data_IF_167036401222
#
_entry.id   IF_167036401222
#
_cell.length_a   1.000
_cell.length_b   1.000
_cell.length_c   1.000
_cell.angle_alpha   90.00
_cell.angle_beta   90.00
_cell.angle_gamma   90.00
#
_symmetry.space_group_name_H-M   'P 1'
#
loop_
_entity.id
_entity.type
_entity.pdbx_description
1 polymer ?
#
# COMPACT_ATOMS: atom_id res chain seq x y z
N UNK A 1 -11.45 8.23 8.01
CA UNK A 1 -11.14 6.70 8.31
C UNK A 1 -9.94 6.82 8.97
N UNK A 2 -10.15 7.49 10.76
CA UNK A 2 -9.31 7.52 11.32
C UNK A 2 -9.79 7.04 12.61
N UNK A 3 -11.13 6.82 12.62
CA UNK A 3 -11.53 6.37 13.84
C UNK A 3 -11.16 4.66 13.84
N UNK A 4 -10.37 4.11 15.16
CA UNK A 4 -10.04 3.20 15.95
C UNK A 4 -8.64 2.37 15.09
N UNK A 5 -7.77 3.76 15.15
CA UNK A 5 -6.32 3.08 15.52
C UNK A 5 -6.04 2.81 16.65
N UNK A 6 -5.92 1.62 16.88
CA UNK A 6 -5.38 0.55 17.90
C UNK A 6 -4.17 -0.26 17.83
N UNK A 7 -3.95 -0.98 19.18
CA UNK A 7 -3.33 -1.79 19.49
C UNK A 7 -3.40 -2.75 18.48
N UNK A 8 -4.68 -3.07 17.94
CA UNK A 8 -5.26 -4.21 17.30
C UNK A 8 -4.50 -4.27 15.59
N UNK A 9 -4.54 -2.81 15.55
CA UNK A 9 -4.29 -1.98 13.97
C UNK A 9 -2.43 -2.61 13.77
N UNK A 10 -1.99 -2.31 14.98
CA UNK A 10 -0.29 -2.61 14.98
C UNK A 10 -0.15 -4.48 14.92
N UNK A 11 -0.66 -4.64 15.79
CA UNK A 11 -0.95 -6.17 15.65
C UNK A 11 -1.50 -7.13 14.66
N UNK A 12 -2.34 -6.36 13.51
CA UNK A 12 -2.78 -7.00 12.73
C UNK A 12 -1.40 -6.71 11.53
N UNK A 13 -0.86 -5.65 11.48
CA UNK A 13 0.58 -5.09 10.50
C UNK A 13 1.29 -6.51 10.41
N UNK A 14 2.05 -6.15 11.94
CA UNK A 14 2.98 -7.31 12.22
C UNK A 14 2.71 -8.80 11.72
N UNK A 15 1.57 -8.93 12.08
CA UNK A 15 0.65 -10.31 11.69
C UNK A 15 1.10 -10.32 10.15
N UNK A 16 0.67 -9.66 9.21
CA UNK A 16 0.72 -9.46 7.98
C UNK A 16 1.90 -9.57 7.38
N UNK A 17 3.11 -9.32 8.00
CA UNK A 17 4.28 -8.81 7.76
C UNK A 17 5.17 -10.27 7.92
N UNK A 18 4.71 -11.05 8.86
CA UNK A 18 4.99 -12.22 9.01
C UNK A 18 4.51 -13.28 8.39
N UNK A 19 3.41 -13.14 8.42
CA UNK A 19 2.83 -13.83 7.10
C UNK A 19 3.21 -13.92 5.62
N UNK A 20 3.00 -12.66 5.47
CA UNK A 20 4.03 -12.33 4.45
C UNK A 20 5.12 -12.82 4.25
N UNK A 21 6.18 -12.66 5.03
CA UNK A 21 7.74 -13.09 4.88
C UNK A 21 7.12 -15.00 4.93
N UNK A 22 6.80 -15.46 6.22
CA UNK A 22 6.80 -17.08 6.33
C UNK A 22 6.44 -17.52 4.76
N UNK A 23 5.13 -16.82 4.19
CA UNK A 23 4.35 -17.36 3.14
C UNK A 23 5.25 -17.64 1.80
N UNK A 24 5.94 -16.29 1.65
CA UNK A 24 6.70 -16.14 0.39
C UNK A 24 8.04 -17.26 0.77
N UNK A 25 8.76 -16.99 1.45
CA UNK A 25 9.21 -18.09 1.93
C UNK A 25 9.10 -19.40 1.72
N UNK A 26 8.30 -20.46 2.32
CA UNK A 26 7.65 -21.44 1.55
C UNK A 26 7.68 -21.39 0.09
N UNK A 27 6.78 -20.76 -0.45
CA UNK A 27 6.46 -20.47 -1.70
C UNK A 27 7.82 -20.61 -2.32
N UNK A 28 8.73 -19.92 -2.03
CA UNK A 28 10.61 -19.67 -2.81
C UNK A 28 10.96 -21.16 -2.84
N UNK A 29 11.08 -21.66 -1.41
CA UNK A 29 11.50 -23.18 -0.95
C UNK A 29 10.49 -24.08 -1.97
N UNK A 30 9.22 -23.90 -2.21
CA UNK A 30 8.70 -24.75 -3.45
C UNK A 30 9.43 -24.74 -4.37
N UNK A 31 9.12 -23.61 -5.12
CA UNK A 31 10.05 -23.13 -6.49
C UNK A 31 11.16 -23.09 -6.85
N UNK A 32 11.90 -22.49 -6.12
CA UNK A 32 13.37 -22.06 -6.46
C UNK A 32 14.86 -22.90 -5.52
N UNK A 33 13.43 -23.86 -4.20
CA UNK A 33 14.56 -24.81 -3.23
C UNK A 33 15.24 -23.92 -2.18
N UNK A 34 15.94 -24.73 -1.84
CA UNK A 34 15.70 -23.90 -0.18
C UNK A 34 17.05 -22.80 0.40
N UNK A 35 18.25 -23.02 -0.78
CA UNK A 35 19.50 -21.98 -0.83
C UNK A 35 18.62 -20.36 -0.63
N UNK A 36 17.46 -20.63 -1.67
CA UNK A 36 16.65 -19.14 -2.26
C UNK A 36 16.05 -18.93 -1.21
N UNK A 37 15.38 -19.58 -0.51
CA UNK A 37 14.61 -19.42 0.12
C UNK A 37 14.97 -18.79 1.88
N UNK A 38 15.95 -19.83 1.72
CA UNK A 38 17.07 -19.06 2.79
C UNK A 38 17.50 -17.27 2.78
N UNK A 39 17.77 -17.15 1.49
CA UNK A 39 18.07 -15.61 1.22
C UNK A 39 17.00 -15.30 1.25
N UNK A 40 15.86 -15.49 0.71
CA UNK A 40 14.23 -14.79 0.89
C UNK A 40 13.94 -14.29 1.94
N UNK A 41 14.66 -15.47 3.12
CA UNK A 41 14.26 -15.22 4.69
C UNK A 41 14.87 -14.30 5.14
N UNK A 42 16.39 -14.15 5.07
CA UNK A 42 17.29 -13.18 5.89
C UNK A 42 16.41 -11.75 4.75
N UNK A 43 16.72 -12.01 3.66
CA UNK A 43 16.02 -10.59 3.00
C UNK A 43 14.65 -10.12 3.66
N UNK A 44 13.75 -10.72 3.46
CA UNK A 44 12.38 -10.43 3.96
C UNK A 44 12.31 -10.32 5.66
N UNK A 45 13.18 -10.55 6.06
CA UNK A 45 13.35 -10.75 7.57
C UNK A 45 13.50 -9.31 7.93
N UNK A 46 14.86 -8.57 6.87
CA UNK A 46 14.95 -7.47 7.41
C UNK A 46 14.12 -6.50 7.04
N UNK A 47 13.28 -6.59 5.74
CA UNK A 47 12.40 -5.61 5.53
C UNK A 47 11.18 -5.71 6.48
N UNK A 48 10.54 -7.08 6.79
CA UNK A 48 9.66 -6.74 7.56
C UNK A 48 10.02 -5.53 8.86
N UNK A 49 11.60 -5.91 10.10
CA UNK A 49 12.10 -5.63 11.10
C UNK A 49 12.25 -4.14 10.96
N UNK A 50 12.58 -3.77 9.58
CA UNK A 50 12.22 -2.34 8.92
C UNK A 50 10.99 -1.70 9.02
N UNK A 51 9.95 -2.30 8.14
CA UNK A 51 8.56 -1.88 8.40
C UNK A 51 8.53 -1.87 9.62
N UNK A 52 8.40 -2.83 10.64
CA UNK A 52 7.93 -2.62 11.78
C UNK A 52 8.24 -1.52 12.58
N UNK A 53 9.45 -1.79 12.44
CA UNK A 53 10.05 -0.89 13.51
C UNK A 53 9.81 0.85 13.89
N UNK A 54 9.43 1.19 12.02
CA UNK A 54 9.38 2.49 11.89
C UNK A 54 7.45 2.68 11.92
N UNK A 55 6.78 1.60 12.21
CA UNK A 55 5.26 1.60 12.46
C UNK A 55 5.37 1.74 13.79
N UNK A 56 6.04 0.64 14.59
CA UNK A 56 5.97 1.37 16.12
C UNK A 56 6.41 2.90 16.50
N UNK A 57 7.43 3.42 15.81
CA UNK A 57 8.08 4.41 16.32
C UNK A 57 6.76 5.81 15.95
N UNK A 58 6.45 5.49 14.54
CA UNK A 58 4.97 6.22 14.28
C UNK A 58 3.69 6.26 15.20
N UNK A 59 3.71 4.65 15.44
CA UNK A 59 2.37 4.57 16.77
C UNK A 59 2.70 5.13 18.29
N UNK A 60 3.87 5.54 18.54
CA UNK A 60 3.89 6.17 19.92
C UNK A 60 3.94 7.48 19.71
N UNK A 61 3.60 7.91 18.69
CA UNK A 61 3.45 9.88 18.40
C UNK A 61 1.86 9.73 17.47
N UNK A 62 1.33 8.90 16.90
CA UNK A 62 -0.01 9.46 16.60
C UNK A 62 -1.18 10.00 17.68
N UNK A 63 -1.06 9.56 18.92
CA UNK A 63 -1.87 10.33 19.76
C UNK A 63 -1.76 11.59 19.82
N UNK A 64 -0.70 12.58 19.50
CA UNK A 64 -0.57 13.85 19.59
C UNK A 64 -1.09 14.51 18.20
N UNK A 65 -1.23 14.33 17.28
CA UNK A 65 -0.96 14.73 16.19
C UNK A 65 -1.40 13.75 15.12
N UNK A 66 -2.71 14.56 14.30
CA UNK A 66 -3.12 13.58 12.72
C UNK A 66 -2.21 13.59 11.87
N UNK A 67 -1.19 14.37 11.81
CA UNK A 67 -0.10 14.14 10.53
C UNK A 67 0.57 12.33 10.94
N UNK A 68 1.03 12.04 12.06
CA UNK A 68 0.84 10.86 12.46
C UNK A 68 0.19 9.86 12.26
N UNK A 69 -0.99 9.63 12.70
CA UNK A 69 -1.85 9.25 12.28
C UNK A 69 -2.03 8.44 10.93
N UNK A 70 -2.16 9.61 10.14
CA UNK A 70 -2.28 9.80 8.60
C UNK A 70 -1.03 8.77 8.08
N UNK A 71 0.44 9.29 8.42
CA UNK A 71 1.78 8.37 7.83
C UNK A 71 1.34 6.88 8.32
N UNK A 72 0.77 6.50 9.68
CA UNK A 72 0.61 5.24 10.45
C UNK A 72 -0.26 4.69 9.52
N UNK A 73 -1.02 5.31 9.08
CA UNK A 73 -2.09 4.45 7.96
C UNK A 73 -1.44 4.03 6.24
N UNK A 74 -0.78 5.03 6.13
CA UNK A 74 -0.12 4.67 4.88
C UNK A 74 1.47 3.53 4.98
N UNK A 75 2.09 3.55 6.68
CA UNK A 75 2.61 2.12 6.71
C UNK A 75 1.84 0.95 6.92
N UNK A 76 0.71 0.82 7.47
CA UNK A 76 0.10 -0.35 7.65
C UNK A 76 -0.42 -0.47 5.74
N UNK A 77 -0.70 0.69 5.21
CA UNK A 77 -0.43 -0.45 3.38
C UNK A 77 0.28 -0.40 3.47
N UNK A 78 2.15 -0.51 3.72
CA UNK A 78 3.48 -0.80 3.26
C UNK A 78 3.47 -2.26 3.65
N UNK A 79 2.45 -2.79 5.10
CA UNK A 79 2.09 -4.39 5.27
C UNK A 79 1.81 -4.97 4.55
N UNK A 80 0.61 -4.57 3.70
CA UNK A 80 -0.42 -5.57 2.72
C UNK A 80 0.26 -5.33 1.38
N UNK A 81 1.35 -4.35 1.37
CA UNK A 81 2.00 -4.34 -0.02
C UNK A 81 3.55 -5.36 0.12
N UNK A 82 3.90 -5.42 1.45
CA UNK A 82 4.20 -6.44 1.58
C UNK A 82 4.24 -7.91 1.33
N UNK A 83 3.47 -8.19 2.19
CA UNK A 83 2.62 -9.55 1.69
C UNK A 83 2.08 -9.52 0.74
N UNK A 84 1.75 -8.77 -0.29
CA UNK A 84 1.01 -9.10 -1.80
C UNK A 84 2.59 -9.07 -2.76
N UNK A 85 3.50 -8.31 -2.12
CA UNK A 85 4.52 -8.50 -3.10
C UNK A 85 5.36 -9.27 -2.70
N UNK A 86 5.51 -10.59 -1.37
CA UNK A 86 5.93 -11.80 -0.58
C UNK A 86 5.58 -12.60 -1.59
N UNK A 87 3.99 -13.07 -2.46
CA UNK A 87 3.16 -13.36 -3.43
C UNK A 87 4.26 -13.43 -4.59
N UNK A 88 4.65 -11.78 -4.79
CA UNK A 88 5.37 -12.36 -6.47
C UNK A 88 7.08 -12.56 -6.16
N UNK A 89 7.41 -12.57 -5.10
CA UNK A 89 8.58 -12.89 -4.95
C UNK A 89 9.17 -13.51 -5.54
N UNK A 90 8.49 -15.01 -5.69
CA UNK A 90 9.04 -16.37 -5.57
C UNK A 90 9.87 -16.35 -7.88
N UNK A 91 8.89 -15.76 -8.51
CA UNK A 91 9.81 -15.28 -9.87
C UNK A 91 11.35 -14.99 -9.94
N UNK A 92 11.55 -14.10 -9.00
CA UNK A 92 12.67 -13.12 -8.45
C UNK A 92 13.87 -14.51 -8.10
N UNK A 93 13.45 -15.44 -7.44
CA UNK A 93 14.15 -16.45 -7.18
C UNK A 93 14.64 -17.66 -7.82
N UNK A 94 13.92 -17.55 -9.21
CA UNK A 94 14.12 -19.01 -10.07
C UNK A 94 14.89 -18.95 -10.92
N UNK A 95 16.11 -19.84 -11.15
CA UNK A 95 17.23 -20.14 -12.14
C UNK A 95 17.24 -19.57 -13.50
N UNK A 96 15.85 -20.28 -13.67
CA UNK A 96 15.54 -20.41 -14.90
C UNK A 96 15.06 -18.98 -15.76
N UNK A 97 15.22 -17.92 -14.46
CA UNK A 97 14.49 -16.43 -15.33
C UNK A 97 15.63 -15.92 -15.35
N UNK A 98 16.27 -15.15 -16.51
CA UNK A 98 17.48 -14.47 -16.33
C UNK A 98 17.63 -13.12 -15.52
N UNK A 99 18.73 -12.34 -14.99
CA UNK A 99 18.81 -11.97 -14.23
C UNK A 99 18.27 -10.25 -14.86
N UNK A 100 18.33 -10.45 -16.33
CA UNK A 100 18.16 -9.07 -16.85
C UNK A 100 16.46 -8.78 -16.93
N UNK A 101 15.62 -10.35 -16.77
CA UNK A 101 14.36 -10.48 -16.98
C UNK A 101 13.74 -10.01 -15.42
N UNK A 102 14.33 -10.30 -14.35
CA UNK A 102 14.55 -9.86 -13.25
C UNK A 102 14.24 -8.27 -12.90
N UNK A 103 15.32 -7.82 -13.68
CA UNK A 103 15.66 -6.40 -13.06
C UNK A 103 14.34 -5.76 -13.98
N UNK A 104 14.08 -5.71 -15.15
CA UNK A 104 13.36 -5.62 -16.03
C UNK A 104 11.66 -5.58 -14.96
N UNK A 105 11.41 -6.65 -14.48
CA UNK A 105 9.92 -6.94 -13.89
C UNK A 105 9.92 -5.96 -12.68
N UNK A 106 11.46 -5.92 -12.05
CA UNK A 106 11.79 -4.85 -10.63
C UNK A 106 11.15 -3.22 -11.25
N UNK A 107 11.97 -3.18 -12.14
CA UNK A 107 11.86 -1.62 -12.89
C UNK A 107 10.22 -1.39 -13.28
N UNK A 108 9.71 -2.25 -13.82
CA UNK A 108 8.30 -1.84 -14.18
C UNK A 108 7.46 -1.74 -13.14
N UNK A 109 7.62 -2.69 -11.87
CA UNK A 109 6.66 -2.61 -10.66
C UNK A 109 7.38 -1.58 -9.89
N UNK A 110 8.12 -0.69 -9.72
CA UNK A 110 8.95 0.27 -9.57
C UNK A 110 7.71 2.04 -9.95
N UNK A 111 8.19 1.88 -11.68
CA UNK A 111 7.42 2.30 -12.58
C UNK A 111 5.83 2.60 -11.92
N UNK A 112 5.29 0.94 -11.72
CA UNK A 112 3.63 1.18 -11.87
C UNK A 112 3.14 2.02 -10.41
N UNK A 113 4.16 1.45 -9.34
CA UNK A 113 4.15 2.13 -7.88
C UNK A 113 4.72 3.74 -7.87
N UNK A 114 5.32 4.06 -8.53
CA UNK A 114 5.72 5.39 -8.69
C UNK A 114 4.32 6.01 -9.16
N UNK A 115 3.89 6.01 -10.58
CA UNK A 115 2.60 6.33 -10.71
C UNK A 115 1.28 6.56 -10.03
N UNK A 116 1.38 5.49 -9.37
CA UNK A 116 0.19 5.37 -8.67
C UNK A 116 0.26 6.17 -7.46
N UNK A 117 1.56 6.23 -6.77
CA UNK A 117 1.80 7.38 -6.17
C UNK A 117 1.32 8.61 -6.51
N UNK A 118 2.07 9.37 -7.44
CA UNK A 118 1.76 10.13 -7.85
C UNK A 118 0.33 10.76 -8.47
N UNK A 119 -0.56 9.85 -8.99
CA UNK A 119 -1.85 10.06 -9.25
C UNK A 119 -2.75 10.16 -7.83
N UNK A 120 -2.47 9.29 -7.44
CA UNK A 120 -3.18 9.27 -5.63
C UNK A 120 -2.73 10.77 -4.97
N UNK A 121 -1.97 11.86 -5.13
CA UNK A 121 -1.56 12.97 -5.32
C UNK A 121 -2.23 13.88 -5.94
N UNK A 122 -2.40 13.65 -6.98
CA UNK A 122 -2.85 14.64 -8.22
C UNK A 122 -4.58 14.68 -7.87
N UNK A 123 -5.46 13.37 -8.13
CA UNK A 123 -6.33 13.07 -7.68
C UNK A 123 -7.24 14.02 -6.29
N UNK A 124 -6.27 13.29 -5.07
CA UNK A 124 -6.46 14.04 -3.83
C UNK A 124 -6.18 15.56 -3.88
N UNK A 125 -5.31 16.29 -4.62
CA UNK A 125 -5.11 18.20 -5.31
C UNK A 125 -6.09 18.50 -6.01
N UNK A 126 -6.87 17.33 -6.57
CA UNK A 126 -7.78 18.01 -7.27
C UNK A 126 -9.11 18.25 -6.98
N UNK A 127 -9.44 17.39 -5.98
CA UNK A 127 -10.46 17.39 -5.10
C UNK A 127 -10.82 18.55 -4.27
N UNK A 128 -9.16 17.94 -3.67
CA UNK A 128 -9.05 19.44 -2.06
C UNK A 128 -9.48 20.96 -2.96
N UNK A 129 -8.92 21.21 -4.33
CA UNK A 129 -8.74 22.28 -5.09
C UNK A 129 -10.24 22.64 -5.11
N UNK A 130 -10.75 21.97 -5.91
CA UNK A 130 -12.44 21.95 -6.18
C UNK A 130 -13.36 22.16 -5.33
N UNK A 131 -13.37 22.02 -4.32
CA UNK A 131 -13.67 22.47 -2.39
C UNK A 131 -14.14 23.70 -2.23
N UNK A 132 -15.07 24.69 -2.74
CA UNK A 132 -14.97 25.98 -1.92
C UNK A 132 -14.05 25.77 -0.41
N UNK A 133 -13.69 26.87 -0.17
CA UNK A 133 -12.64 27.74 0.84
C UNK A 133 -14.03 27.43 2.06
N UNK A 134 -14.90 28.29 2.02
CA UNK A 134 -16.02 28.52 2.76
C UNK A 134 -16.29 26.76 3.48
N UNK A 135 -16.98 25.73 2.56
CA UNK A 135 -17.20 24.70 2.47
C UNK A 135 -15.83 23.79 3.59
N UNK A 136 -14.90 24.18 3.19
CA UNK A 136 -13.49 23.68 3.28
C UNK A 136 -13.38 23.53 4.92
N UNK A 137 -13.43 24.80 5.38
CA UNK A 137 -13.62 25.78 6.81
C UNK A 137 -14.46 25.09 7.70
N UNK A 138 -15.99 24.98 7.45
CA UNK A 138 -16.97 24.40 7.73
C UNK A 138 -16.89 22.87 7.96
N UNK A 139 -16.36 22.73 7.34
CA UNK A 139 -16.19 21.06 7.27
C UNK A 139 -15.14 20.57 8.21
N UNK A 140 -13.95 21.13 7.99
CA UNK A 140 -13.13 20.79 8.77
C UNK A 140 -13.31 21.03 10.49
N UNK A 141 -14.29 22.02 11.19
CA UNK A 141 -15.19 22.33 11.83
C UNK A 141 -13.91 22.47 12.74
N UNK A 142 -12.54 23.53 12.85
CA UNK A 142 -11.81 23.55 13.42
C UNK A 142 -12.19 24.65 15.06
N UNK A 143 -11.89 23.66 16.18
CA UNK A 143 -12.02 24.02 17.50
C UNK A 143 -11.11 24.15 18.11
N UNK A 144 -10.48 24.90 18.32
CA UNK A 144 -8.87 25.57 18.40
C UNK A 144 -7.62 24.44 18.17
N UNK A 145 -7.01 23.31 18.69
CA UNK A 145 -6.39 22.72 18.13
C UNK A 145 -6.88 20.96 17.86
N UNK A 146 -7.82 21.22 17.95
CA UNK A 146 -8.85 20.53 16.79
C UNK A 146 -9.80 20.51 15.96
N UNK A 147 -9.41 19.21 15.07
CA UNK A 147 -10.11 19.36 13.37
C UNK A 147 -10.94 18.01 13.50
N UNK A 148 -12.17 17.97 12.48
CA UNK A 148 -12.95 16.76 12.14
C UNK A 148 -12.19 16.32 10.64
N UNK A 149 -11.38 15.78 10.85
CA UNK A 149 -10.19 15.41 9.30
C UNK A 149 -11.49 13.84 8.95
N UNK A 150 -11.56 13.48 9.48
CA UNK A 150 -12.37 12.59 9.26
C UNK A 150 -14.25 12.85 8.58
N UNK A 151 -14.70 13.44 8.92
CA UNK A 151 -15.46 14.40 8.25
C UNK A 151 -15.48 14.72 7.39
N UNK A 152 -14.38 15.27 7.02
CA UNK A 152 -13.80 16.38 5.39
C UNK A 152 -13.71 15.31 4.55
N UNK A 153 -12.39 14.15 4.85
CA UNK A 153 -12.90 13.22 4.08
C UNK A 153 -13.74 12.43 3.44
N UNK A 154 -14.20 11.91 4.70
CA UNK A 154 -15.87 11.26 3.66
C UNK A 154 -16.67 12.15 3.27
N UNK A 155 -16.62 13.56 3.27
CA UNK A 155 -17.27 14.58 2.12
C UNK A 155 -16.64 14.45 0.80
N UNK A 156 -15.73 14.12 1.23
CA UNK A 156 -14.94 14.32 -0.53
C UNK A 156 -15.21 12.93 -1.27
N UNK A 157 -15.64 12.01 -0.54
CA UNK A 157 -15.65 10.96 -1.33
C UNK A 157 -14.86 10.38 -2.47
N UNK A 158 -13.47 10.08 -1.45
CA UNK A 158 -12.44 9.61 -2.23
C UNK A 158 -12.26 8.31 -2.23
N UNK A 159 -13.07 7.90 -3.71
CA UNK A 159 -12.78 6.80 -4.47
C UNK A 159 -11.52 6.53 -4.82
N UNK A 160 -11.10 5.23 -4.51
CA UNK A 160 -9.99 4.46 -4.73
C UNK A 160 -9.63 3.75 -5.94
N UNK A 161 -10.23 4.11 -7.15
CA UNK A 161 -10.35 3.27 -8.18
C UNK A 161 -8.92 3.10 -8.64
N UNK A 162 -8.93 1.25 -8.72
CA UNK A 162 -7.43 0.62 -9.32
C UNK A 162 -6.84 1.77 -10.28
N UNK A 163 -5.69 2.31 -10.50
CA UNK A 163 -5.20 3.10 -11.12
C UNK A 163 -4.23 2.62 -12.42
N UNK A 164 -4.47 2.10 -13.46
CA UNK A 164 -3.38 1.51 -14.46
C UNK A 164 -3.26 2.20 -15.41
N UNK A 165 -1.85 2.65 -15.83
CA UNK A 165 -1.37 3.62 -16.65
C UNK A 165 -1.83 2.93 -17.81
N UNK A 166 -2.55 3.83 -18.65
CA UNK A 166 -2.86 3.47 -20.31
C UNK A 166 -4.38 2.63 -20.24
N UNK A 167 -5.14 2.49 -19.07
CA UNK A 167 -6.15 2.00 -19.01
C UNK A 167 -7.03 2.97 -18.76
N UNK A 168 -8.64 3.18 -19.32
CA UNK A 168 -9.84 3.45 -18.75
C UNK A 168 -10.36 2.83 -17.51
N UNK A 169 -10.88 4.27 -16.93
CA UNK A 169 -10.96 3.85 -15.76
C UNK A 169 -12.79 2.78 -15.27
N UNK A 170 -13.50 2.84 -16.66
CA UNK A 170 -14.33 1.58 -16.64
C UNK A 170 -13.63 0.21 -17.02
N UNK A 171 -12.40 -0.33 -17.35
CA UNK A 171 -11.75 -1.43 -17.37
C UNK A 171 -11.63 -2.24 -15.87
N UNK A 172 -12.00 -1.47 -14.48
CA UNK A 172 -11.21 -1.88 -13.45
C UNK A 172 -12.04 -2.85 -12.90
N UNK A 173 -13.05 -3.31 -13.31
CA UNK A 173 -13.79 -4.55 -13.12
C UNK A 173 -13.03 -5.19 -13.98
N UNK A 174 -13.12 -5.37 -15.10
CA UNK A 174 -12.91 -6.29 -16.26
C UNK A 174 -11.71 -7.27 -15.18
N UNK A 175 -10.59 -6.06 -15.02
CA UNK A 175 -9.09 -5.85 -14.76
C UNK A 175 -9.05 -6.68 -13.19
N UNK A 176 -10.35 -6.65 -12.59
CA UNK A 176 -9.90 -7.37 -11.14
C UNK A 176 -10.78 -8.53 -11.41
N UNK A 177 -11.97 -8.85 -12.62
CA UNK A 177 -12.21 -10.07 -12.71
C UNK A 177 -11.36 -10.83 -13.24
N UNK A 178 -10.00 -10.62 -14.65
CA UNK A 178 -8.86 -11.25 -15.08
C UNK A 178 -8.02 -11.47 -14.00
N UNK A 179 -7.75 -10.77 -12.79
CA UNK A 179 -6.66 -10.53 -11.56
C UNK A 179 -7.13 -12.16 -10.78
N UNK A 180 -8.59 -12.03 -10.54
CA UNK A 180 -8.81 -13.34 -9.88
C UNK A 180 -9.03 -15.14 -10.61
N UNK A 181 -9.01 -14.60 -11.86
CA UNK A 181 -9.22 -15.99 -12.93
C UNK A 181 -7.51 -16.00 -12.90
N UNK A 182 -6.92 -15.21 -13.05
CA UNK A 182 -5.01 -15.60 -13.47
C UNK A 182 -4.34 -15.97 -11.98
N UNK A 183 -5.05 -15.85 -10.79
CA UNK A 183 -4.87 -16.12 -9.97
C UNK A 183 -5.02 -17.45 -9.65
N UNK A 184 -6.22 -17.93 -9.96
CA UNK A 184 -6.50 -19.33 -9.79
C UNK A 184 -6.27 -20.23 -10.36
N UNK A 185 -5.95 -19.89 -11.79
CA UNK A 185 -5.34 -20.73 -12.96
C UNK A 185 -3.36 -20.91 -12.38
N UNK A 186 -2.99 -19.59 -12.09
CA UNK A 186 -1.80 -19.62 -11.97
C UNK A 186 -1.59 -21.22 -10.89
N UNK A 187 -2.04 -20.85 -9.18
CA UNK A 187 -2.37 -21.93 -9.03
C UNK A 187 -2.42 -23.21 -8.97
N UNK A 188 -3.41 -23.47 -9.83
CA UNK A 188 -3.70 -25.56 -10.38
C UNK A 188 -3.21 -25.58 -11.12
N UNK A 189 -2.12 -24.39 -12.02
CA UNK A 189 -0.80 -24.73 -12.57
C UNK A 189 0.61 -24.80 -12.71
N UNK A 190 0.79 -24.44 -11.26
CA UNK A 190 1.74 -24.93 -10.56
C UNK A 190 2.65 -26.18 -10.90
N UNK A 191 2.13 -27.13 -10.62
CA UNK A 191 3.11 -28.22 -11.34
C UNK A 191 3.61 -29.04 -12.50
N UNK A 192 2.22 -28.26 -13.34
CA UNK A 192 2.62 -28.54 -14.61
C UNK A 192 3.21 -27.65 -15.55
N UNK A 193 3.23 -26.52 -15.25
CA UNK A 193 3.83 -25.23 -16.10
C UNK A 193 3.92 -24.55 -14.86
N UNK A 194 5.30 -24.31 -13.98
CA UNK A 194 5.61 -23.76 -12.86
C UNK A 194 6.01 -22.45 -13.18
N UNK A 195 6.80 -22.01 -14.38
CA UNK A 195 6.81 -20.69 -14.95
C UNK A 195 5.74 -19.90 -15.28
N UNK A 196 4.82 -20.78 -16.32
CA UNK A 196 3.26 -19.91 -16.38
C UNK A 196 2.86 -19.23 -15.36
N UNK A 197 2.65 -20.44 -14.25
CA UNK A 197 1.93 -20.39 -12.98
C UNK A 197 2.44 -19.37 -12.31
N UNK A 198 3.63 -19.16 -12.07
CA UNK A 198 4.48 -17.88 -11.56
C UNK A 198 4.26 -16.80 -12.09
N UNK A 199 4.43 -16.40 -13.38
CA UNK A 199 3.65 -15.45 -13.82
C UNK A 199 2.00 -14.73 -13.82
N UNK A 200 1.22 -15.64 -13.96
CA UNK A 200 -0.33 -15.71 -14.02
C UNK A 200 -0.50 -15.76 -12.33
N UNK A 201 0.14 -16.05 -11.18
CA UNK A 201 -0.36 -15.23 -10.15
C UNK A 201 0.43 -13.89 -9.71
N UNK A 202 1.63 -13.80 -10.45
CA UNK A 202 2.64 -12.51 -9.99
C UNK A 202 2.55 -11.15 -10.65
N UNK A 203 1.48 -11.28 -11.96
CA UNK A 203 0.90 -10.26 -12.25
C UNK A 203 -0.09 -9.33 -11.50
N UNK A 204 -1.44 -10.29 -11.17
CA UNK A 204 -1.92 -9.65 -10.08
C UNK A 204 -1.84 -9.49 -8.92
N UNK A 205 -0.60 -9.52 -8.49
CA UNK A 205 0.04 -9.88 -7.24
C UNK A 205 0.82 -7.89 -7.31
N UNK A 206 1.50 -7.80 -8.19
CA UNK A 206 2.37 -7.02 -8.62
C UNK A 206 1.10 -5.62 -8.79
N UNK A 207 0.31 -5.74 -9.60
CA UNK A 207 -0.55 -4.93 -9.69
C UNK A 207 -1.68 -5.01 -8.45
N UNK A 208 -1.47 -5.56 -7.67
CA UNK A 208 -2.29 -5.06 -6.45
C UNK A 208 -1.30 -4.23 -5.42
N UNK A 209 0.27 -4.13 -5.49
CA UNK A 209 1.45 -3.88 -4.49
C UNK A 209 1.28 -2.27 -5.48
N UNK A 210 0.66 -2.43 -6.63
CA UNK A 210 0.65 -0.66 -7.33
C UNK A 210 -0.50 -0.24 -6.80
N UNK A 211 -1.59 -0.96 -6.63
CA UNK A 211 -3.06 -0.27 -6.47
C UNK A 211 -2.56 -0.20 -4.47
N UNK A 212 -2.14 -0.77 -3.54
CA UNK A 212 -1.96 -0.07 -2.23
C UNK A 212 -0.84 0.67 -2.25
N UNK A 213 -0.26 0.86 -2.81
CA UNK A 213 0.96 2.32 -3.03
C UNK A 213 -0.16 3.28 -3.67
N UNK A 214 -1.26 3.25 -4.51
CA UNK A 214 -1.93 4.20 -4.67
C UNK A 214 -3.01 4.73 -3.04
N UNK A 215 -3.14 3.70 -2.54
CA UNK A 215 -3.97 4.40 -0.83
C UNK A 215 -2.59 4.69 0.39
N UNK A 216 -1.36 4.00 0.01
CA UNK A 216 -0.17 5.18 0.63
C UNK A 216 -0.08 6.39 0.39
N UNK A 217 0.30 6.76 -1.26
CA UNK A 217 0.46 7.99 -1.48
C UNK A 217 -1.21 8.48 -0.78
N UNK A 218 -2.70 8.15 -1.44
CA UNK A 218 -3.08 8.77 -0.64
C UNK A 218 -3.57 9.29 0.83
N UNK A 219 -3.00 8.53 1.77
CA UNK A 219 -2.79 8.82 3.26
C UNK A 219 -1.56 10.21 3.39
N UNK A 220 -0.60 9.86 2.34
CA UNK A 220 0.65 10.99 2.54
C UNK A 220 0.44 11.98 1.55
N UNK A 221 -0.65 11.90 0.86
CA UNK A 221 -0.97 13.55 0.32
C UNK A 221 -1.82 13.92 1.62
N UNK A 222 -3.17 13.60 1.93
CA UNK A 222 -3.67 14.00 3.37
C UNK A 222 -2.84 14.57 4.45
N UNK A 223 -1.65 13.47 5.04
CA UNK A 223 -0.27 14.11 5.67
C UNK A 223 -0.27 15.28 5.43
N UNK A 224 0.80 15.67 4.45
CA UNK A 224 1.30 16.69 3.59
C UNK A 224 0.17 17.94 3.86
N UNK A 225 -0.97 17.20 3.40
CA UNK A 225 -2.48 18.88 3.36
C UNK A 225 -2.75 19.55 4.96
N UNK A 226 -2.40 18.46 5.94
CA UNK A 226 -2.72 18.92 7.49
C UNK A 226 -1.76 19.11 7.61
N UNK A 227 0.16 19.01 7.38
CA UNK A 227 0.96 20.06 7.50
C UNK A 227 0.95 21.20 7.34
N UNK A 228 0.55 21.43 5.79
CA UNK A 228 0.25 22.53 5.21
C UNK A 228 -0.50 23.31 6.04
N UNK A 229 -1.68 22.87 6.50
CA UNK A 229 -3.09 23.55 7.55
C UNK A 229 -2.13 23.85 8.63
N UNK A 230 -1.53 23.16 8.98
CA UNK A 230 -1.12 23.41 10.58
C UNK A 230 0.18 24.59 10.67
N UNK A 231 0.52 24.72 9.82
CA UNK A 231 2.11 25.79 9.13
C UNK A 231 0.70 27.14 8.65
N UNK A 232 -0.27 27.10 8.28
CA UNK A 232 -1.38 28.31 7.64
C UNK A 232 -1.71 28.85 9.22
N UNK A 233 -2.21 27.74 10.01
CA UNK A 233 -3.27 28.15 11.14
C UNK A 233 -2.39 28.48 12.48
N UNK A 234 -1.22 27.80 12.56
CA UNK A 234 0.11 28.15 13.40
C UNK A 234 -0.15 26.93 14.53
N UNK A 235 -1.02 25.99 13.99
CA UNK A 235 -1.43 25.31 15.36
C UNK A 235 -1.46 24.00 15.41
N UNK A 236 -1.02 22.80 15.91
CA UNK A 236 -0.17 21.77 15.79
C UNK A 236 -2.01 20.65 15.50
N UNK A 237 -2.50 20.24 15.00
CA UNK A 237 -3.86 19.71 14.97
C UNK A 237 -4.38 18.39 15.34
N UNK A 238 -4.69 18.02 16.68
CA UNK A 238 -5.44 16.85 17.10
C UNK A 238 -6.97 16.42 16.72
N UNK A 239 -6.99 14.96 16.34
CA UNK A 239 -8.31 14.29 15.58
C UNK A 239 -8.94 14.36 16.65
N UNK A 240 -10.77 15.32 16.37
CA UNK A 240 -11.74 15.77 17.23
C UNK A 240 -12.35 13.96 17.75
N UNK A 241 -11.58 13.61 18.81
CA UNK A 241 -12.29 12.44 19.12
C UNK A 241 -14.11 11.97 19.26
#
# INVERSE_FOLDING_TARGET
MIRDISRKTLGLSFFLLTIGTAGGWAMVSSIAGDKAAFNFLIIGSLIQIIIFISQLSVFLYMRKRIVFQLIFLAMCGLSLAWFMFSLVSPILWLNVIDNKIKSLILVVLLILIASNVVESFRVFEKIWNGLEASVRIKRLGVIGDTINWDKLINSMRLEADMYIPGFSRGFSLVISILMLVFMVLGFNLRHVYPVFSAFAWGIPSALMVAYLFQLIGLNLAQANKVRMLEKEYKVIFRQKM
#
